data_IF_149740453752
#
_entry.id   IF_149740453752
#
_cell.length_a   1.000
_cell.length_b   1.000
_cell.length_c   1.000
_cell.angle_alpha   90.00
_cell.angle_beta   90.00
_cell.angle_gamma   90.00
#
_symmetry.space_group_name_H-M   'P 1'
#
loop_
_entity.id
_entity.type
_entity.pdbx_description
1 polymer ?
#
# COMPACT_ATOMS: atom_id res chain seq x y z
N UNK A 1 -12.73 -14.69 -14.34
CA UNK A 1 -11.91 -14.70 -13.32
C UNK A 1 -12.70 -14.49 -11.88
N UNK A 2 -12.60 -15.61 -11.16
CA UNK A 2 -12.60 -15.27 -9.36
C UNK A 2 -11.98 -14.47 -9.08
N UNK A 3 -12.19 -13.38 -8.14
CA UNK A 3 -11.52 -12.30 -7.38
C UNK A 3 -10.45 -12.93 -6.57
N UNK A 4 -11.06 -14.21 -6.14
CA UNK A 4 -10.21 -14.86 -5.08
C UNK A 4 -8.64 -15.33 -5.63
N UNK A 5 -8.55 -15.65 -7.15
CA UNK A 5 -7.31 -15.73 -7.20
C UNK A 5 -6.30 -14.65 -7.70
N UNK A 6 -7.30 -13.71 -8.02
CA UNK A 6 -6.02 -12.35 -8.32
C UNK A 6 -5.84 -11.81 -7.26
N UNK A 7 -6.22 -11.87 -5.66
CA UNK A 7 -6.51 -11.17 -4.85
C UNK A 7 -5.77 -12.29 -3.43
N UNK A 8 -4.79 -11.58 -2.72
CA UNK A 8 -4.34 -12.63 -0.87
C UNK A 8 -4.81 -12.25 0.04
N UNK A 9 -4.72 -12.44 0.98
CA UNK A 9 -5.31 -11.89 2.27
C UNK A 9 -4.06 -12.44 2.95
N UNK A 10 -2.76 -11.47 3.63
CA UNK A 10 -1.73 -11.93 4.70
C UNK A 10 -2.58 -12.04 5.68
N UNK A 11 -2.88 -12.29 6.79
CA UNK A 11 -3.62 -12.07 7.95
C UNK A 11 -3.65 -11.63 9.60
N UNK A 12 -1.31 -12.08 9.27
CA UNK A 12 -0.57 -12.00 10.01
C UNK A 12 -0.11 -10.31 10.17
N UNK A 13 0.00 -10.09 8.83
CA UNK A 13 0.63 -8.69 8.53
C UNK A 13 -0.46 -8.30 8.14
N UNK A 14 -1.74 -8.21 8.67
CA UNK A 14 -2.70 -7.83 7.61
C UNK A 14 -2.49 -7.10 6.50
N UNK A 15 -1.69 -7.38 5.44
CA UNK A 15 -1.55 -6.92 4.40
C UNK A 15 -2.98 -8.01 3.15
N UNK A 16 -3.34 -7.18 2.21
CA UNK A 16 -4.13 -7.36 0.64
C UNK A 16 -3.14 -7.10 0.23
N UNK A 17 -2.83 -7.89 -1.17
CA UNK A 17 -2.23 -7.80 -2.35
C UNK A 17 -2.85 -8.16 -3.56
N UNK A 18 -2.55 -7.70 -4.45
CA UNK A 18 -3.20 -8.36 -6.01
C UNK A 18 -2.31 -9.03 -6.59
N UNK A 19 -1.68 -10.45 -6.52
CA UNK A 19 -1.15 -11.10 -6.75
C UNK A 19 -0.61 -11.99 -8.02
N UNK A 20 -2.09 -11.82 -9.22
CA UNK A 20 -2.57 -12.58 -9.76
C UNK A 20 -3.20 -12.22 -10.74
N UNK A 21 -3.33 -12.32 -12.32
CA UNK A 21 -3.85 -11.89 -13.16
C UNK A 21 -4.04 -10.39 -13.69
N UNK A 22 -5.03 -9.96 -14.61
CA UNK A 22 -5.14 -8.19 -15.33
C UNK A 22 -6.29 -8.32 -14.92
N UNK A 23 -7.50 -8.90 -14.22
CA UNK A 23 -8.98 -8.32 -14.59
C UNK A 23 -8.80 -7.42 -13.17
N UNK A 24 -10.05 -6.13 -14.11
CA UNK A 24 -9.96 -5.37 -12.88
C UNK A 24 -11.59 -5.32 -12.66
N UNK A 25 -11.97 -5.28 -10.81
CA UNK A 25 -12.95 -5.22 -10.74
C UNK A 25 -13.73 -4.15 -9.90
N UNK A 26 -14.65 -4.12 -9.37
CA UNK A 26 -15.78 -3.26 -9.09
C UNK A 26 -15.02 -2.85 -7.43
N UNK A 27 -14.77 -1.96 -6.84
CA UNK A 27 -14.63 -1.67 -5.40
C UNK A 27 -15.21 -2.12 -4.37
N UNK A 28 -16.79 -1.92 -5.25
CA UNK A 28 -17.91 -3.25 -4.40
C UNK A 28 -18.05 -4.89 -4.25
N UNK A 29 -17.26 -5.18 -5.73
CA UNK A 29 -16.77 -6.53 -5.51
C UNK A 29 -15.54 -6.87 -4.92
N UNK A 30 -14.96 -6.36 -4.93
CA UNK A 30 -13.40 -6.34 -3.92
C UNK A 30 -14.54 -6.49 -2.37
N UNK A 31 -14.94 -5.66 -1.81
CA UNK A 31 -15.93 -5.27 -0.56
C UNK A 31 -16.67 -6.72 -0.46
N UNK A 32 -17.36 -7.08 -1.20
CA UNK A 32 -18.21 -8.31 -1.34
C UNK A 32 -17.69 -9.49 -1.11
N UNK A 33 -16.40 -9.92 -1.71
CA UNK A 33 -15.67 -10.67 -1.19
C UNK A 33 -14.39 -10.79 -0.17
N UNK A 34 -14.30 -9.63 0.29
CA UNK A 34 -13.46 -9.41 1.77
C UNK A 34 -14.94 -9.55 2.89
N UNK A 35 -15.78 -9.29 2.94
CA UNK A 35 -16.73 -9.48 3.84
C UNK A 35 -17.18 -11.52 3.69
N UNK A 36 -17.48 -11.66 2.53
CA UNK A 36 -17.43 -13.12 2.35
C UNK A 36 -16.62 -13.95 2.88
N UNK A 37 -15.11 -13.59 2.81
CA UNK A 37 -13.61 -14.26 2.95
C UNK A 37 -13.65 -14.09 4.68
N UNK A 38 -13.83 -13.17 5.58
CA UNK A 38 -13.84 -12.83 6.87
C UNK A 38 -15.18 -13.46 7.75
N UNK A 39 -15.91 -13.89 6.61
CA UNK A 39 -16.80 -15.34 7.23
C UNK A 39 -16.73 -16.33 7.33
N UNK A 40 -15.85 -16.75 6.88
CA UNK A 40 -14.90 -18.12 6.59
C UNK A 40 -14.57 -18.34 8.64
N UNK A 41 -14.40 -19.39 8.52
CA UNK A 41 -13.96 -20.18 9.94
C UNK A 41 -12.51 -20.04 10.09
N UNK A 42 -11.79 -19.36 9.02
CA UNK A 42 -10.28 -19.34 9.26
C UNK A 42 -9.79 -18.10 9.26
N UNK A 43 -10.87 -17.31 9.40
CA UNK A 43 -10.74 -15.23 9.38
C UNK A 43 -11.84 -15.15 10.72
N UNK A 44 -12.68 -15.93 11.13
CA UNK A 44 -13.18 -15.63 11.95
C UNK A 44 -12.86 -14.62 13.40
N UNK A 45 -11.25 -15.25 13.68
CA UNK A 45 -10.61 -14.29 14.68
C UNK A 45 -10.06 -12.86 14.14
N UNK A 46 -9.73 -12.36 12.67
CA UNK A 46 -9.41 -11.67 12.52
C UNK A 46 -10.46 -10.29 12.66
N UNK A 47 -10.48 -9.21 12.89
CA UNK A 47 -10.75 -7.92 12.90
C UNK A 47 -11.18 -8.09 11.14
N UNK A 48 -12.69 -7.21 10.59
CA UNK A 48 -12.94 -7.01 9.41
C UNK A 48 -12.08 -5.76 8.79
N UNK A 49 -11.68 -5.84 7.41
CA UNK A 49 -10.47 -4.77 6.66
C UNK A 49 -10.93 -3.84 6.32
N UNK A 50 -12.23 -3.69 5.82
CA UNK A 50 -12.89 -2.44 5.49
C UNK A 50 -14.41 -2.13 5.93
N UNK A 51 -14.79 -0.79 5.62
CA UNK A 51 -15.86 -0.42 6.03
C UNK A 51 -16.71 -0.30 4.60
N UNK A 52 -17.78 -0.12 4.85
CA UNK A 52 -18.65 0.25 3.60
C UNK A 52 -19.16 2.12 4.59
N UNK A 53 -19.34 3.00 3.24
CA UNK A 53 -19.63 4.02 3.52
C UNK A 53 -20.57 4.36 2.75
N UNK A 54 -20.64 4.49 1.51
CA UNK A 54 -21.70 4.47 0.26
C UNK A 54 -21.37 3.82 -1.04
N UNK A 55 -22.17 3.36 -1.49
CA UNK A 55 -22.01 2.47 -3.06
C UNK A 55 -20.53 2.71 -3.42
N UNK A 56 -20.02 3.69 -3.46
CA UNK A 56 -19.09 4.26 -4.20
C UNK A 56 -17.70 4.70 -3.26
N UNK A 57 -17.87 4.65 -1.63
CA UNK A 57 -17.04 5.25 -0.63
C UNK A 57 -16.58 3.69 -0.03
N UNK A 58 -15.31 3.72 0.55
CA UNK A 58 -15.08 2.62 1.76
C UNK A 58 -13.67 2.66 2.16
N UNK A 59 -13.50 2.73 3.63
CA UNK A 59 -12.68 3.05 4.55
C UNK A 59 -11.96 1.49 4.86
N UNK A 60 -10.81 1.50 4.46
CA UNK A 60 -9.97 0.59 5.20
C UNK A 60 -9.68 0.68 6.91
N UNK A 61 -10.22 -0.27 7.77
CA UNK A 61 -9.82 -0.26 9.36
C UNK A 61 -9.20 -1.23 10.05
N UNK A 62 -8.41 -1.10 11.03
CA UNK A 62 -8.56 -2.56 11.71
C UNK A 62 -6.99 -2.07 11.38
N UNK A 63 -6.00 -1.47 10.84
CA UNK A 63 -4.70 -1.43 10.24
C UNK A 63 -4.20 -2.61 9.60
N UNK A 64 -5.29 -2.96 8.51
CA UNK A 64 -5.27 -4.08 7.00
C UNK A 64 -4.85 -2.77 6.05
N UNK A 65 -3.27 -2.62 5.18
CA UNK A 65 -2.70 -2.37 4.27
C UNK A 65 -3.19 -2.72 3.11
N UNK A 66 -3.39 -2.25 2.36
CA UNK A 66 -3.57 -2.37 1.02
C UNK A 66 -2.26 -2.25 0.48
N UNK A 67 -1.68 -3.27 -0.26
CA UNK A 67 -0.37 -3.02 -1.13
C UNK A 67 -0.67 -2.62 -2.56
N UNK A 68 0.40 -1.22 -2.03
CA UNK A 68 0.23 -0.39 -3.60
C UNK A 68 1.87 -0.62 -3.99
N UNK A 69 2.86 -1.20 -3.88
CA UNK A 69 3.83 -0.67 -3.98
C UNK A 69 4.27 -1.83 -5.60
N UNK A 70 5.44 -2.12 -5.92
CA UNK A 70 5.63 -2.90 -6.52
C UNK A 70 5.71 -4.47 -6.59
N UNK A 71 4.85 -4.73 -8.03
CA UNK A 71 4.42 -6.25 -7.82
C UNK A 71 2.74 -6.30 -7.29
N UNK A 72 2.29 -5.37 -6.29
CA UNK A 72 0.91 -5.67 -5.81
C UNK A 72 0.06 -4.26 -7.17
N UNK A 73 0.31 -3.38 -6.84
CA UNK A 73 -0.27 -2.30 -7.05
C UNK A 73 -1.70 -2.55 -7.33
N UNK A 74 -2.29 -2.74 -6.08
CA UNK A 74 -3.08 -3.91 -5.85
C UNK A 74 -4.65 -2.43 -6.38
N UNK A 75 -4.85 -1.16 -6.12
CA UNK A 75 -5.56 -0.30 -6.53
C UNK A 75 -5.20 0.22 -8.07
N UNK A 76 -4.90 -0.28 -8.91
CA UNK A 76 -4.69 -0.13 -10.56
C UNK A 76 -5.69 -1.80 -10.77
N UNK A 77 -6.33 -2.27 -9.88
CA UNK A 77 -7.03 -3.46 -10.27
C UNK A 77 -8.65 -3.65 -9.95
N UNK A 78 -9.14 -2.32 -9.43
CA UNK A 78 -9.84 -1.45 -8.68
C UNK A 78 -10.82 0.08 -9.55
N UNK A 79 -11.95 -0.42 -9.39
CA UNK A 79 -12.52 0.48 -10.53
C UNK A 79 -14.10 1.16 -9.28
N UNK A 80 -14.86 2.04 -10.10
CA UNK A 80 -16.02 2.36 -9.78
C UNK A 80 -16.17 2.88 -8.39
N UNK A 81 -15.16 2.92 -7.37
CA UNK A 81 -15.67 3.55 -5.91
C UNK A 81 -14.27 4.28 -4.95
N UNK A 82 -14.42 4.69 -4.55
CA UNK A 82 -12.92 5.25 -3.81
C UNK A 82 -12.63 4.64 -2.56
N UNK A 83 -11.82 4.10 -2.18
CA UNK A 83 -10.82 3.21 -1.06
C UNK A 83 -10.05 4.44 -0.31
N UNK A 84 -10.41 4.59 0.90
CA UNK A 84 -10.01 5.48 2.07
C UNK A 84 -8.91 5.13 2.61
N UNK A 85 -8.03 4.92 2.63
CA UNK A 85 -6.64 4.45 4.29
C UNK A 85 -6.33 5.46 5.31
N UNK A 86 -7.09 6.35 5.03
CA UNK A 86 -6.94 7.02 6.51
C UNK A 86 -7.02 6.85 7.80
N UNK A 87 -6.24 7.27 9.06
CA UNK A 87 -6.22 6.15 9.91
C UNK A 87 -5.11 5.49 10.10
N UNK A 88 -4.32 4.63 9.30
CA UNK A 88 -3.11 4.19 9.55
C UNK A 88 -1.96 4.52 10.37
N UNK A 89 -1.68 5.74 10.75
CA UNK A 89 -1.04 6.25 11.63
C UNK A 89 -1.38 6.43 12.95
N UNK A 90 -2.94 6.13 13.12
CA UNK A 90 -4.12 6.09 14.29
C UNK A 90 -4.39 4.81 15.29
N UNK A 91 -3.97 3.69 14.81
CA UNK A 91 -3.97 2.23 15.32
C UNK A 91 -3.11 1.69 15.85
N UNK A 92 -3.00 1.03 16.47
CA UNK A 92 -2.25 0.82 17.74
C UNK A 92 -0.52 0.01 16.93
N UNK A 93 -0.50 -0.15 16.14
CA UNK A 93 0.42 -1.04 14.93
C UNK A 93 0.76 -0.20 13.70
N UNK A 94 0.72 1.33 13.67
CA UNK A 94 0.59 2.14 12.65
C UNK A 94 1.52 1.96 10.96
N UNK A 95 0.86 2.00 9.96
CA UNK A 95 1.89 2.00 9.01
C UNK A 95 2.14 3.18 8.43
N UNK A 96 3.49 3.17 8.09
CA UNK A 96 4.41 4.22 8.21
C UNK A 96 4.90 4.29 6.55
N UNK A 97 4.97 5.46 6.19
CA UNK A 97 5.76 5.45 4.79
C UNK A 97 7.00 6.75 4.41
N UNK A 98 8.05 5.64 4.00
CA UNK A 98 9.23 5.81 4.17
C UNK A 98 10.12 6.34 2.63
N UNK A 99 10.29 7.77 2.37
CA UNK A 99 10.85 7.93 1.04
C UNK A 99 13.27 7.86 1.33
N UNK A 100 13.47 7.05 0.61
CA UNK A 100 14.65 6.72 0.74
C UNK A 100 15.67 7.45 -0.18
N UNK A 101 16.80 8.34 0.16
CA UNK A 101 17.32 9.07 -0.83
C UNK A 101 19.07 8.33 -1.74
N UNK A 102 19.45 7.17 -0.87
CA UNK A 102 20.40 6.08 -0.91
C UNK A 102 20.07 4.98 -0.83
N UNK A 103 19.84 4.05 -1.87
CA UNK A 103 18.94 3.03 -1.48
C UNK A 103 20.91 2.01 -2.29
N UNK A 104 21.01 0.85 -2.04
CA UNK A 104 21.52 -0.67 -1.81
C UNK A 104 20.60 -1.41 -1.44
N UNK A 105 19.96 -2.19 -2.81
CA UNK A 105 19.39 -3.60 -2.95
C UNK A 105 18.09 -3.44 -2.01
N UNK A 106 17.72 -2.40 -2.26
CA UNK A 106 15.57 -2.86 -2.01
C UNK A 106 15.03 -2.97 -3.51
N UNK A 107 16.26 -4.29 -4.01
CA UNK A 107 15.95 -4.80 -5.64
C UNK A 107 14.49 -5.29 -5.29
N UNK A 108 13.41 -4.92 -6.20
CA UNK A 108 12.52 -5.01 -6.46
C UNK A 108 11.67 -6.83 -5.82
N UNK A 109 11.01 -7.02 -5.43
CA UNK A 109 9.87 -7.61 -5.19
C UNK A 109 10.58 -9.66 -5.63
N UNK A 110 11.26 -9.57 -4.56
CA UNK A 110 12.01 -10.63 -3.95
C UNK A 110 10.46 -11.28 -3.15
N UNK A 111 9.72 -11.76 -3.32
CA UNK A 111 8.59 -12.20 -2.16
C UNK A 111 9.27 -12.80 -0.82
N UNK A 112 10.95 -12.84 -0.65
CA UNK A 112 11.56 -13.39 0.26
C UNK A 112 11.68 -12.07 1.29
N UNK A 113 11.81 -10.84 1.13
CA UNK A 113 11.54 -9.55 2.16
C UNK A 113 10.58 -8.94 2.60
N UNK A 114 9.49 -9.59 2.08
CA UNK A 114 7.82 -9.29 2.67
C UNK A 114 7.82 -9.68 4.63
N UNK A 115 7.64 -9.07 5.23
CA UNK A 115 7.62 -9.34 6.30
C UNK A 115 9.11 -9.45 7.18
N UNK A 116 10.23 -9.22 6.29
CA UNK A 116 10.96 -8.73 6.84
C UNK A 116 11.31 -7.62 8.00
N UNK A 117 12.19 -7.90 8.98
CA UNK A 117 12.05 -6.81 10.14
C UNK A 117 12.58 -5.61 9.75
N UNK A 118 12.44 -4.26 9.73
CA UNK A 118 12.91 -3.37 9.24
C UNK A 118 13.52 -2.15 10.14
N UNK A 119 14.91 -1.89 10.38
CA UNK A 119 15.14 -1.32 11.63
C UNK A 119 15.84 0.12 11.21
N UNK A 120 15.61 1.12 12.08
CA UNK A 120 16.14 2.41 12.38
C UNK A 120 16.93 2.79 12.97
N UNK A 121 18.28 3.37 12.44
CA UNK A 121 19.28 3.15 13.23
C UNK A 121 19.87 2.31 14.04
N UNK A 122 19.45 0.97 13.70
CA UNK A 122 19.79 -0.75 13.97
C UNK A 122 18.63 -0.89 15.03
N UNK A 123 17.62 -0.06 15.43
CA UNK A 123 16.58 -0.23 16.13
C UNK A 123 15.27 -0.84 15.35
N UNK A 124 15.07 -2.20 15.94
CA UNK A 124 13.96 -2.89 15.39
C UNK A 124 12.56 -2.09 15.05
N UNK A 125 11.70 -1.50 14.39
CA UNK A 125 10.47 -0.83 13.42
C UNK A 125 9.53 -1.85 13.64
N UNK A 126 9.85 -2.84 12.62
CA UNK A 126 8.19 -3.85 12.21
C UNK A 126 8.77 -4.51 11.03
N UNK A 127 7.81 -4.91 10.15
CA UNK A 127 7.96 -5.61 9.10
C UNK A 127 7.68 -4.88 8.19
N UNK A 128 8.37 -4.90 7.18
CA UNK A 128 8.21 -4.43 5.64
C UNK A 128 7.22 -5.06 5.05
N UNK A 129 6.03 -3.96 4.75
CA UNK A 129 4.78 -4.23 3.63
C UNK A 129 4.90 -4.14 2.59
N UNK A 130 5.62 -3.17 1.91
CA UNK A 130 5.92 -2.72 0.31
C UNK A 130 6.92 -2.27 0.33
N UNK A 131 7.46 -2.22 -1.19
CA UNK A 131 8.40 -1.26 -2.05
C UNK A 131 7.72 -0.45 -3.11
N UNK A 132 8.62 0.56 -3.39
CA UNK A 132 8.40 1.23 -4.90
C UNK A 132 10.38 1.50 -4.95
N UNK A 133 10.66 0.97 -6.07
CA UNK A 133 11.66 1.79 -6.59
C UNK A 133 12.01 2.70 -7.71
N UNK A 134 12.80 2.86 -7.65
CA UNK A 134 13.04 4.33 -8.41
C UNK A 134 12.07 5.71 -8.09
N UNK A 135 11.54 5.70 -6.89
CA UNK A 135 10.64 6.39 -6.60
C UNK A 135 10.89 7.78 -5.79
N UNK A 136 11.01 8.90 -5.69
CA UNK A 136 10.18 9.87 -6.85
C UNK A 136 10.91 9.41 -7.94
N UNK A 137 12.23 9.42 -8.02
CA UNK A 137 13.39 9.26 -8.85
C UNK A 137 13.97 8.13 -8.89
N UNK A 138 14.83 7.80 -9.82
CA UNK A 138 16.03 6.84 -10.13
C UNK A 138 17.01 6.59 -9.08
N UNK A 139 17.26 5.31 -8.78
CA UNK A 139 18.30 5.26 -7.48
C UNK A 139 17.34 5.50 -6.13
N UNK A 140 16.05 5.59 -5.86
CA UNK A 140 15.29 5.88 -4.49
C UNK A 140 14.37 4.60 -4.26
N UNK A 141 14.05 5.00 -3.64
CA UNK A 141 12.49 3.56 -3.28
C UNK A 141 11.92 4.76 -2.06
N UNK A 142 10.25 4.16 -2.32
CA UNK A 142 9.46 4.35 -1.20
C UNK A 142 9.25 2.70 -0.25
N UNK A 143 9.15 2.86 0.73
CA UNK A 143 8.68 1.65 1.47
C UNK A 143 7.32 2.25 2.43
N UNK A 144 6.79 1.27 2.88
CA UNK A 144 5.77 0.57 3.88
C UNK A 144 6.57 -0.08 4.76
N UNK A 145 6.31 0.24 5.91
CA UNK A 145 6.39 -0.15 7.31
C UNK A 145 5.82 -0.59 8.25
N UNK A 146 5.17 -1.53 8.67
CA UNK A 146 4.41 -1.41 9.97
C UNK A 146 4.91 -1.36 11.20
N UNK A 147 5.15 0.07 12.30
CA UNK A 147 5.75 0.17 13.28
C UNK A 147 5.02 -0.51 14.58
N UNK A 148 5.79 -1.76 15.09
CA UNK A 148 5.27 -2.94 16.31
C UNK A 148 5.85 -2.21 17.41
N UNK A 149 7.14 -1.02 17.54
CA UNK A 149 7.37 -0.83 18.65
C UNK A 149 6.02 -1.09 19.22
N UNK A 150 6.83 -0.95 21.05
CA UNK A 150 5.66 -1.15 21.86
C UNK A 150 5.31 0.55 22.23
N UNK A 151 6.04 1.28 22.14
CA UNK A 151 5.42 3.03 21.67
C UNK A 151 5.91 3.16 20.11
N UNK A 152 4.94 3.47 19.35
CA UNK A 152 5.30 3.75 17.77
C UNK A 152 5.84 5.21 17.94
N UNK A 153 7.06 5.05 17.21
CA UNK A 153 7.95 6.87 16.90
C UNK A 153 7.67 7.28 15.60
N UNK A 154 8.08 8.73 15.40
CA UNK A 154 8.19 9.23 14.33
C UNK A 154 10.18 8.53 13.85
N UNK A 155 10.14 8.18 12.68
CA UNK A 155 10.97 7.97 12.08
C UNK A 155 12.21 9.40 11.49
N UNK A 156 13.48 9.33 11.65
CA UNK A 156 13.76 10.63 11.50
C UNK A 156 14.54 10.84 10.55
N UNK A 157 14.63 12.36 9.60
CA UNK A 157 15.57 12.43 8.65
C UNK A 157 16.92 12.17 8.26
N UNK A 158 17.27 11.32 7.72
CA UNK A 158 18.65 11.18 7.90
C UNK A 158 18.79 9.57 8.21
N UNK A 159 17.33 8.88 8.95
CA UNK A 159 17.71 7.56 9.95
C UNK A 159 18.39 6.74 8.64
N UNK A 160 19.07 6.16 9.05
CA UNK A 160 19.57 4.85 8.41
C UNK A 160 18.02 3.72 8.49
N UNK A 161 17.83 3.20 7.28
CA UNK A 161 17.15 1.95 7.52
C UNK A 161 17.45 1.27 6.74
N UNK A 162 17.30 -0.26 7.09
CA UNK A 162 17.78 -1.36 6.98
C UNK A 162 16.52 -2.66 7.23
N UNK A 163 17.09 -3.93 6.23
CA UNK A 163 16.34 -4.57 6.48
C UNK A 163 17.03 -6.19 6.87
N UNK A 164 16.25 -7.26 7.15
CA UNK A 164 17.43 -8.40 8.01
C UNK A 164 16.92 -9.64 7.19
N UNK A 165 16.06 -9.18 6.40
CA UNK A 165 15.46 -10.50 4.99
C UNK A 165 16.83 -10.92 4.55
N UNK A 166 16.63 -12.14 3.48
CA UNK A 166 17.00 -12.59 2.54
C UNK A 166 17.54 -11.72 1.50
N UNK A 167 17.38 -10.60 1.29
CA UNK A 167 17.73 -9.64 0.06
C UNK A 167 17.59 -8.05 1.46
N UNK A 168 18.82 -8.16 2.17
CA UNK A 168 18.58 -7.04 2.95
C UNK A 168 18.44 -6.15 2.04
N UNK A 169 17.93 -4.80 2.14
CA UNK A 169 17.58 -3.61 1.03
C UNK A 169 17.99 -2.86 2.74
N UNK A 170 18.68 -1.72 2.10
CA UNK A 170 19.52 -0.71 2.75
C UNK A 170 19.26 0.67 2.41
N UNK A 171 18.94 1.73 2.97
CA UNK A 171 19.19 3.25 3.05
C UNK A 171 18.53 3.98 3.97
N UNK A 172 18.47 5.92 3.62
CA UNK A 172 18.89 6.56 4.32
C UNK A 172 17.46 7.53 4.10
N UNK A 173 16.68 7.60 5.21
CA UNK A 173 15.83 8.33 4.84
C UNK A 173 15.76 9.56 4.30
N UNK A 174 15.03 10.42 3.56
CA UNK A 174 14.78 11.44 2.71
C UNK A 174 15.32 13.02 4.01
N UNK A 175 16.33 13.95 3.66
CA UNK A 175 16.35 14.84 4.63
C UNK A 175 14.76 15.71 4.52
N UNK A 176 14.51 15.76 3.34
CA UNK A 176 12.84 16.45 3.18
C UNK A 176 11.66 15.84 3.13
N UNK A 177 10.65 15.45 3.87
CA UNK A 177 9.30 14.76 4.09
C UNK A 177 9.65 13.36 3.70
N UNK A 178 10.72 12.79 4.42
CA UNK A 178 10.89 11.42 3.86
C UNK A 178 10.38 10.22 5.04
N UNK A 179 9.71 11.12 6.40
CA UNK A 179 8.87 10.59 6.92
C UNK A 179 7.15 11.00 6.73
N UNK A 180 6.47 10.01 6.16
CA UNK A 180 5.01 9.73 6.39
C UNK A 180 4.33 9.35 7.20
N UNK A 181 2.52 9.43 7.22
CA UNK A 181 1.78 8.29 7.54
C UNK A 181 1.78 7.33 6.72
N UNK A 182 1.23 6.55 6.23
CA UNK A 182 1.34 5.25 5.50
C UNK A 182 -0.96 5.50 4.49
N UNK A 183 -0.63 6.84 5.32
CA UNK A 183 -2.08 7.14 4.65
C UNK A 183 -2.32 7.57 3.22
N UNK A 184 -3.18 6.46 2.09
CA UNK A 184 -2.95 7.37 0.66
C UNK A 184 -4.92 7.03 0.48
N UNK A 185 -5.04 8.13 -0.37
CA UNK A 185 -6.65 8.74 -0.61
C UNK A 185 -6.47 8.42 -2.19
N UNK A 186 -7.74 7.15 -2.15
CA UNK A 186 -8.01 6.81 -3.71
C UNK A 186 -9.31 6.70 -4.30
N UNK A 187 -9.55 8.16 -4.84
CA UNK A 187 -10.27 8.67 -5.30
C UNK A 187 -11.22 8.17 -6.44
N UNK A 188 -12.31 7.58 -7.03
CA UNK A 188 -12.84 7.96 -7.82
C UNK A 188 -13.36 8.83 -8.38
N UNK A 189 -12.59 9.40 -9.70
CA UNK A 189 -12.94 10.50 -10.71
C UNK A 189 -14.16 10.62 -10.29
N UNK A 190 -14.72 10.03 -11.25
CA UNK A 190 -16.14 9.86 -11.64
C UNK A 190 -17.58 10.75 -10.57
N UNK A 191 -16.54 10.21 -9.21
CA UNK A 191 -17.38 10.63 -8.17
C UNK A 191 -17.45 11.71 -7.29
N UNK A 192 -15.88 12.59 -8.00
CA UNK A 192 -15.00 13.79 -6.84
C UNK A 192 -15.94 15.08 -7.99
N UNK A 193 -16.51 15.80 -6.84
CA UNK A 193 -17.16 17.09 -7.59
C UNK A 193 -16.52 18.21 -8.29
N UNK A 194 -14.67 18.35 -7.62
CA UNK A 194 -13.56 19.20 -7.87
C UNK A 194 -12.07 18.40 -6.98
N UNK A 195 -11.33 18.74 -7.50
CA UNK A 195 -10.13 18.96 -7.33
C UNK A 195 -9.72 20.12 -6.30
N UNK A 196 -9.48 20.06 -5.28
CA UNK A 196 -9.30 21.37 -4.32
C UNK A 196 -7.16 21.38 -4.31
N UNK A 197 -7.07 22.52 -5.30
CA UNK A 197 -5.23 23.01 -5.42
C UNK A 197 -5.10 23.98 -6.41
N UNK A 198 -3.83 24.42 -6.09
CA UNK A 198 -3.14 25.80 -6.53
C UNK A 198 -1.49 25.34 -6.91
N UNK A 199 -1.78 25.39 -7.92
CA UNK A 199 -2.55 25.97 -9.90
C UNK A 199 -3.39 24.37 -9.67
N UNK A 200 -4.03 24.63 -11.13
CA UNK A 200 -5.21 23.86 -11.12
C UNK A 200 -4.59 22.47 -11.16
N UNK A 201 -4.93 21.54 -10.54
CA UNK A 201 -4.53 20.15 -10.17
C UNK A 201 -4.84 19.14 -11.83
N UNK A 202 -3.90 18.72 -12.49
CA UNK A 202 -4.16 17.99 -13.77
C UNK A 202 -4.18 16.38 -13.35
N UNK A 203 -5.33 15.71 -14.09
CA UNK A 203 -5.61 14.56 -13.86
C UNK A 203 -4.74 13.74 -15.34
N UNK A 204 -4.54 12.89 -15.66
CA UNK A 204 -3.68 11.70 -16.50
C UNK A 204 -4.87 11.02 -16.22
N UNK A 205 -5.46 10.50 -17.28
CA UNK A 205 -6.18 9.34 -17.64
C UNK A 205 -5.63 8.61 -18.78
N UNK A 206 -5.15 7.07 -18.45
CA UNK A 206 -4.38 6.44 -18.90
C UNK A 206 -5.44 5.60 -20.28
N UNK A 207 -5.66 5.41 -21.30
CA UNK A 207 -6.35 5.04 -21.83
C UNK A 207 -6.13 3.38 -22.62
N UNK A 208 -7.23 2.66 -22.13
CA UNK A 208 -7.11 1.46 -22.42
C UNK A 208 -6.45 1.13 -24.18
N UNK A 209 -5.18 0.13 -23.85
CA UNK A 209 -4.65 0.28 -25.76
C UNK A 209 -5.68 -0.15 -26.58
N UNK A 210 -6.14 0.68 -27.17
CA UNK A 210 -6.72 0.33 -28.87
C UNK A 210 -5.64 0.86 -29.91
N UNK A 211 -5.63 -0.07 -30.68
CA UNK A 211 -4.33 -0.13 -31.58
C UNK A 211 -5.44 0.63 -32.68
N UNK A 212 -5.06 1.78 -33.01
CA UNK A 212 -5.84 2.55 -33.92
C UNK A 212 -4.42 2.14 -34.87
N UNK A 213 -5.73 1.51 -36.09
CA UNK A 213 -4.74 1.19 -37.36
C UNK A 213 -4.91 2.38 -38.22
N UNK A 214 -3.78 3.09 -38.63
CA UNK A 214 -3.50 4.48 -39.32
C UNK A 214 -4.34 3.54 -41.00
N UNK A 215 -5.23 4.68 -41.33
CA UNK A 215 -5.46 4.41 -42.79
C UNK A 215 -4.65 5.50 -43.22
#
# INVERSE_FOLDING_TARGET
MAIQNDFTIYPKTKVIRHTSGTTVYSAVAFYSWLMDTFDEPGYLTYQTPIRFNTPTSFTMVNGWFLDNGEGSYILKYLYGGGIDTSGYATVADPVYMLDLISTTDFTTGASSDWDAEVTDDAVAVGPLLSVINDYPTANRARIWVRDTRATPATIGASSAIATTGAGPGAGTVATTEGFRNGDEIYLNLFTIASFAGTPNPQAHTFPHQTWRRAH
#
